data_IF_704832982400
#
_entry.id   IF_704832982400
#
_cell.length_a   1.000
_cell.length_b   1.000
_cell.length_c   1.000
_cell.angle_alpha   90.00
_cell.angle_beta   90.00
_cell.angle_gamma   90.00
#
_symmetry.space_group_name_H-M   'P 1'
#
loop_
_entity.id
_entity.type
_entity.pdbx_description
1 polymer ?
#
# COMPACT_ATOMS: atom_id res chain seq x y z
N UNK A 1 4.31 -15.38 -24.62
CA UNK A 1 4.70 -14.13 -23.51
C UNK A 1 5.55 -14.57 -22.43
N UNK A 2 6.04 -14.07 -21.87
CA UNK A 2 6.44 -13.77 -20.40
C UNK A 2 5.37 -13.79 -19.49
N UNK A 3 5.79 -13.87 -18.11
CA UNK A 3 5.23 -14.22 -17.02
C UNK A 3 5.39 -12.40 -16.37
N UNK A 4 4.50 -11.93 -15.74
CA UNK A 4 5.43 -10.41 -14.69
C UNK A 4 5.89 -10.70 -13.73
N UNK A 5 7.05 -10.57 -13.93
CA UNK A 5 7.86 -10.14 -12.53
C UNK A 5 7.17 -9.75 -11.55
N UNK A 6 7.46 -10.28 -10.84
CA UNK A 6 6.43 -9.59 -8.99
C UNK A 6 7.85 -9.04 -8.00
N UNK A 7 8.18 -8.15 -8.01
CA UNK A 7 9.40 -7.66 -7.15
C UNK A 7 9.27 -8.22 -5.53
N UNK A 8 10.16 -9.09 -4.64
CA UNK A 8 10.03 -9.02 -3.49
C UNK A 8 11.03 -8.03 -2.69
N UNK A 9 9.83 -7.42 -2.26
CA UNK A 9 10.35 -6.03 -1.67
C UNK A 9 10.88 -6.11 -0.40
N UNK A 10 12.10 -6.01 0.23
CA UNK A 10 12.72 -5.97 1.82
C UNK A 10 12.37 -4.80 2.73
N UNK A 11 11.28 -4.56 3.28
CA UNK A 11 10.75 -3.09 3.16
C UNK A 11 11.58 -2.70 4.76
N UNK A 12 11.59 -1.30 4.88
CA UNK A 12 13.13 -0.92 6.25
C UNK A 12 12.07 -1.28 7.58
N UNK A 13 11.20 -1.07 7.69
CA UNK A 13 10.42 -1.95 9.04
C UNK A 13 11.23 -3.16 9.73
N UNK A 14 12.15 -2.70 10.60
CA UNK A 14 12.00 -3.99 11.98
C UNK A 14 11.59 -4.56 12.71
N UNK A 15 12.13 -5.59 12.85
CA UNK A 15 11.24 -6.78 14.03
C UNK A 15 10.83 -6.07 15.00
N UNK A 16 11.77 -5.31 15.57
CA UNK A 16 11.35 -4.75 16.84
C UNK A 16 10.43 -3.01 16.30
N UNK A 17 10.45 -2.51 15.74
CA UNK A 17 9.30 -1.51 15.21
C UNK A 17 8.07 -2.21 15.47
N UNK A 18 7.01 -1.43 15.72
CA UNK A 18 5.39 -1.33 15.99
C UNK A 18 4.68 -1.28 14.55
N UNK A 19 5.58 -0.02 13.97
CA UNK A 19 4.99 0.56 12.30
C UNK A 19 5.90 1.46 11.58
N UNK A 20 5.69 1.57 10.40
CA UNK A 20 7.07 3.06 9.78
C UNK A 20 5.53 3.28 8.82
N UNK A 21 6.03 4.80 9.15
CA UNK A 21 5.47 5.88 8.25
C UNK A 21 6.42 6.55 7.30
N UNK A 22 5.76 6.50 6.10
CA UNK A 22 6.38 7.13 5.02
C UNK A 22 5.43 7.86 4.36
N UNK A 23 6.07 9.08 4.12
CA UNK A 23 5.29 10.36 3.68
C UNK A 23 6.19 10.28 2.13
N UNK A 24 5.59 10.34 0.70
CA UNK A 24 6.21 10.70 -0.86
C UNK A 24 5.45 11.57 -1.32
N UNK A 25 5.80 12.69 -1.59
CA UNK A 25 5.64 13.49 -3.11
C UNK A 25 5.75 12.64 -4.30
N UNK A 26 4.97 12.61 -5.00
CA UNK A 26 5.32 11.66 -6.35
C UNK A 26 4.73 12.46 -7.59
N UNK A 27 5.28 12.60 -8.66
CA UNK A 27 4.93 12.87 -9.90
C UNK A 27 4.33 11.83 -10.81
N UNK A 28 4.79 10.40 -10.56
CA UNK A 28 3.62 9.38 -11.56
C UNK A 28 3.97 8.13 -10.51
N UNK A 29 3.13 7.07 -10.90
CA UNK A 29 3.77 5.90 -10.15
C UNK A 29 4.06 5.04 -10.94
N UNK A 30 5.57 4.70 -10.89
CA UNK A 30 6.27 4.11 -11.51
C UNK A 30 7.40 2.89 -10.31
N UNK A 31 6.86 2.48 -9.56
CA UNK A 31 6.81 1.29 -8.93
C UNK A 31 6.67 0.26 -9.11
N UNK A 32 7.03 -1.16 -9.19
CA UNK A 32 6.47 -2.34 -10.11
C UNK A 32 5.84 -3.10 -9.15
N UNK A 33 5.06 -3.87 -9.92
CA UNK A 33 4.32 -5.06 -9.21
C UNK A 33 4.92 -5.80 -7.84
N UNK A 34 4.80 -5.64 -6.63
CA UNK A 34 5.28 -6.17 -5.67
C UNK A 34 5.35 -7.10 -4.71
N UNK A 35 5.61 -7.56 -3.78
CA UNK A 35 4.54 -8.65 -2.62
C UNK A 35 6.04 -8.16 -1.26
N UNK A 36 5.38 -7.64 0.06
CA UNK A 36 6.19 -8.15 0.90
C UNK A 36 5.23 -8.46 2.64
N UNK A 37 6.18 -9.33 3.44
CA UNK A 37 5.33 -9.95 3.91
C UNK A 37 4.58 -9.23 5.13
N UNK A 38 4.90 -7.87 5.16
CA UNK A 38 4.03 -6.89 6.04
C UNK A 38 2.59 -6.33 5.60
N UNK A 39 1.86 -5.81 6.37
CA UNK A 39 0.38 -5.29 6.25
C UNK A 39 0.83 -3.64 5.58
N UNK A 40 0.12 -3.30 4.77
CA UNK A 40 0.29 -1.60 4.23
C UNK A 40 -1.14 -1.38 4.20
N UNK A 41 -0.82 -0.05 5.20
CA UNK A 41 -2.26 0.67 4.79
C UNK A 41 -1.55 2.28 3.88
N UNK A 42 -2.35 2.39 3.20
CA UNK A 42 -1.82 3.48 1.81
C UNK A 42 -2.65 4.63 1.78
N UNK A 43 -2.22 5.66 1.60
CA UNK A 43 -3.29 6.83 1.64
C UNK A 43 -2.83 7.71 0.37
N UNK A 44 -3.50 7.95 -0.56
CA UNK A 44 -3.23 8.56 -1.52
C UNK A 44 -4.20 10.06 -2.05
N UNK A 45 -3.79 11.38 -1.61
CA UNK A 45 -4.56 12.32 -2.52
C UNK A 45 -3.78 12.65 -3.93
N UNK A 46 -4.66 13.36 -4.89
CA UNK A 46 -4.13 13.81 -6.22
C UNK A 46 -4.06 12.83 -7.09
N UNK A 47 -4.64 11.70 -6.88
CA UNK A 47 -4.20 10.32 -7.51
C UNK A 47 -5.40 10.39 -8.95
N UNK A 48 -6.55 11.07 -8.96
CA UNK A 48 -7.60 10.70 -9.13
C UNK A 48 -7.39 9.90 -11.26
N UNK A 49 -7.86 8.75 -11.26
CA UNK A 49 -7.92 8.12 -12.59
C UNK A 49 -6.63 7.49 -12.74
N UNK A 50 -5.95 6.91 -11.57
CA UNK A 50 -4.57 5.81 -11.52
C UNK A 50 -5.70 5.22 -11.16
N UNK A 51 -5.01 3.47 -11.70
CA UNK A 51 -5.48 2.40 -10.90
C UNK A 51 -4.67 1.80 -10.00
N UNK A 52 -5.04 0.78 -8.51
CA UNK A 52 -4.73 0.50 -8.02
C UNK A 52 -4.82 -1.27 -8.13
N UNK A 53 -4.03 -2.02 -7.81
CA UNK A 53 -4.28 -3.35 -8.39
C UNK A 53 -3.24 -4.30 -7.26
N UNK A 54 -4.58 -5.17 -7.30
CA UNK A 54 -4.16 -5.63 -5.26
C UNK A 54 -4.60 -7.13 -5.76
N UNK A 55 -3.90 -7.69 -6.05
CA UNK A 55 -3.88 -9.76 -6.40
C UNK A 55 -4.51 -9.50 -7.58
N UNK A 56 -5.78 -9.96 -8.15
CA UNK A 56 -6.53 -9.83 -9.17
C UNK A 56 -7.63 -8.97 -9.24
N UNK A 57 -7.53 -8.02 -8.54
CA UNK A 57 -8.34 -7.02 -8.35
C UNK A 57 -7.73 -5.64 -8.42
N UNK A 58 -8.36 -4.88 -9.72
CA UNK A 58 -7.85 -3.43 -10.42
C UNK A 58 -9.14 -2.76 -10.49
N UNK A 59 -8.78 -1.53 -9.63
CA UNK A 59 -10.00 -0.32 -9.61
C UNK A 59 -9.24 0.74 -9.50
N UNK A 60 -10.50 1.96 -10.58
CA UNK A 60 -9.47 3.05 -11.12
C UNK A 60 -9.94 3.70 -9.14
N UNK A 61 -8.69 4.43 -9.06
CA UNK A 61 -9.19 5.69 -8.08
C UNK A 61 -9.79 6.95 -8.00
N UNK A 62 -9.98 7.68 -7.15
CA UNK A 62 -10.23 8.45 -6.92
C UNK A 62 -9.70 9.94 -6.73
N UNK A 63 -10.20 10.79 -6.21
CA UNK A 63 -9.30 12.00 -5.80
C UNK A 63 -8.31 11.32 -4.24
N UNK A 64 -9.70 11.10 -3.44
CA UNK A 64 -8.50 10.28 -2.06
C UNK A 64 -9.16 8.89 -2.26
N UNK A 65 -7.92 8.10 -2.06
CA UNK A 65 -8.09 6.55 -1.90
C UNK A 65 -7.46 6.16 -0.70
N UNK A 66 -7.61 5.12 0.07
CA UNK A 66 -7.15 4.48 1.30
C UNK A 66 -7.14 3.13 0.76
N UNK A 67 -6.14 2.57 1.41
CA UNK A 67 -5.71 1.15 1.06
C UNK A 67 -5.27 0.17 2.06
N UNK A 68 -5.97 -0.58 2.40
CA UNK A 68 -5.46 -1.37 3.08
C UNK A 68 -4.89 -3.02 2.39
N UNK A 69 -3.66 -3.13 2.23
CA UNK A 69 -3.06 -4.21 1.45
C UNK A 69 -2.86 -5.29 2.61
N UNK A 70 -3.10 -6.15 2.31
CA UNK A 70 -2.84 -7.52 4.02
C UNK A 70 -1.46 -8.20 3.22
N UNK A 71 -1.01 -8.88 4.07
CA UNK A 71 0.57 -9.03 3.83
C UNK A 71 0.70 -10.53 2.85
N UNK A 72 1.56 -10.27 2.28
CA UNK A 72 2.13 -11.22 0.74
C UNK A 72 1.00 -11.02 -0.12
N UNK A 73 0.27 -10.10 -0.30
CA UNK A 73 -0.53 -9.76 -1.16
C UNK A 73 0.32 -8.93 -2.72
N UNK A 74 0.26 -9.25 -3.63
CA UNK A 74 0.87 -8.57 -5.05
C UNK A 74 -0.07 -7.64 -5.00
N UNK A 75 0.74 -6.02 -5.09
CA UNK A 75 -0.09 -4.72 -5.16
C UNK A 75 1.07 -3.88 -6.22
N UNK A 76 0.54 -3.31 -6.60
CA UNK A 76 0.88 -1.88 -7.56
C UNK A 76 -0.36 -0.81 -7.77
N UNK A 77 0.35 0.41 -8.49
CA UNK A 77 -0.33 1.21 -8.31
C UNK A 77 0.27 1.49 -10.06
N UNK A 78 -0.91 2.16 -11.06
CA UNK A 78 -0.35 2.45 -12.19
C UNK A 78 -0.99 3.52 -13.14
N UNK A 79 -0.68 4.46 -13.61
CA UNK A 79 -1.21 6.16 -13.73
C UNK A 79 -1.91 6.15 -14.73
N UNK A 80 -2.68 5.25 -15.59
CA UNK A 80 -3.63 4.96 -16.41
C UNK A 80 -4.25 6.36 -16.96
N UNK A 81 -4.84 6.91 -16.07
CA UNK A 81 -6.24 8.06 -16.65
C UNK A 81 -5.68 9.52 -15.71
N UNK A 82 -4.40 9.22 -14.80
CA UNK A 82 -3.97 10.43 -13.83
C UNK A 82 -3.26 11.22 -14.54
N UNK A 83 -3.47 12.05 -14.66
CA UNK A 83 -2.70 13.28 -15.51
C UNK A 83 -1.62 14.41 -14.20
N UNK A 84 -2.23 13.97 -12.98
CA UNK A 84 -1.46 14.34 -11.82
C UNK A 84 -0.09 14.39 -12.09
N UNK A 85 0.77 15.53 -11.57
CA UNK A 85 1.78 15.68 -11.22
C UNK A 85 2.44 15.50 -9.67
N UNK A 86 1.27 16.14 -8.89
CA UNK A 86 1.22 16.31 -7.27
C UNK A 86 0.74 15.74 -6.73
N UNK A 87 1.17 14.22 -6.52
CA UNK A 87 0.53 13.34 -5.61
C UNK A 87 1.17 13.15 -4.02
N UNK A 88 0.45 13.09 -2.93
CA UNK A 88 1.04 12.65 -1.97
C UNK A 88 0.69 11.32 -1.89
N UNK A 89 1.68 10.57 -1.16
CA UNK A 89 0.92 9.10 -0.65
C UNK A 89 2.16 9.07 1.16
N UNK A 90 1.11 8.53 1.59
CA UNK A 90 1.47 8.39 2.74
C UNK A 90 1.39 6.76 3.01
N UNK A 91 2.45 5.81 3.49
CA UNK A 91 2.35 4.99 3.31
C UNK A 91 2.51 4.28 5.19
N UNK A 92 1.85 3.41 5.76
CA UNK A 92 2.09 2.87 6.96
C UNK A 92 2.45 1.34 6.71
N UNK A 93 3.57 0.90 7.48
CA UNK A 93 3.24 -0.40 7.05
C UNK A 93 3.93 -1.00 8.28
N UNK A 94 3.39 -2.54 8.83
CA UNK A 94 3.48 -3.17 10.26
C UNK A 94 3.01 -4.29 9.73
N UNK A 95 3.96 -5.10 11.35
CA UNK A 95 3.45 -6.65 11.07
C UNK A 95 2.08 -7.07 11.22
N UNK A 96 1.96 -7.85 10.70
CA UNK A 96 0.30 -8.78 11.20
C UNK A 96 0.63 -8.61 12.62
N UNK A 97 1.22 -9.03 13.38
CA UNK A 97 1.14 -8.97 15.04
C UNK A 97 0.13 -7.52 15.71
N UNK A 98 0.47 -6.65 15.02
CA UNK A 98 -0.12 -5.84 15.35
C UNK A 98 -1.58 -5.64 15.27
N UNK A 99 -2.20 -6.18 13.99
CA UNK A 99 -3.49 -6.21 14.06
C UNK A 99 -4.05 -7.43 15.20
N UNK A 100 -3.77 -8.34 15.96
CA UNK A 100 -3.68 -8.69 16.79
C UNK A 100 -3.88 -8.15 18.09
N UNK A 101 -2.87 -7.79 18.51
CA UNK A 101 -2.39 -6.80 19.85
C UNK A 101 -3.99 -5.70 19.72
N UNK A 102 -3.77 -4.80 18.55
CA UNK A 102 -5.28 -4.07 18.59
C UNK A 102 -6.69 -4.86 18.85
N UNK A 103 -7.08 -5.68 17.99
CA UNK A 103 -8.13 -6.36 18.16
C UNK A 103 -8.26 -7.00 19.65
N UNK A 104 -7.44 -7.38 20.64
CA UNK A 104 -6.94 -7.58 21.55
C UNK A 104 -7.79 -6.71 22.89
N UNK A 105 -7.06 -5.91 22.12
CA UNK A 105 -7.48 -4.39 23.06
C UNK A 105 -8.61 -3.38 23.24
N UNK A 106 -9.16 -3.44 21.93
CA UNK A 106 -10.70 -3.08 21.81
C UNK A 106 -12.12 -4.17 22.09
N UNK A 107 -11.53 -5.37 22.38
CA UNK A 107 -12.28 -6.37 22.40
C UNK A 107 -12.38 -6.40 24.09
N UNK A 108 -11.25 -6.29 24.78
CA UNK A 108 -11.35 -6.20 26.32
C UNK A 108 -11.69 -4.44 26.77
N UNK A 109 -12.04 -3.44 26.21
CA UNK A 109 -12.75 -2.10 26.16
C UNK A 109 -14.35 -2.35 26.14
N UNK A 110 -14.74 -3.52 25.63
CA UNK A 110 -16.08 -3.88 25.15
C UNK A 110 -16.60 -4.68 26.31
#
# INVERSE_FOLDING_TARGET
>A
MGSVDVLREITPLSPEDCFLVMQRPKRSFSYPLHVHPEFELNYLENAAGAIRIVGDSVEEMEELDLLLVAGGAKHAYSNHKCLSTDILEITIQFHASLLIVLSTSVISRL
#
